data_IF_890983096791
#
_entry.id   IF_890983096791
#
_cell.length_a   1.000
_cell.length_b   1.000
_cell.length_c   1.000
_cell.angle_alpha   90.00
_cell.angle_beta   90.00
_cell.angle_gamma   90.00
#
_symmetry.space_group_name_H-M   'P 1'
#
loop_
_entity.id
_entity.type
_entity.pdbx_description
1 polymer ?
#
# COMPACT_ATOMS: atom_id res chain seq x y z
N UNK A 1 -8.96 -15.89 -5.39
CA UNK A 1 -9.97 -16.57 -6.65
C UNK A 1 -9.46 -16.56 -7.78
N UNK A 2 -8.74 -14.98 -8.64
CA UNK A 2 -8.64 -15.04 -10.01
C UNK A 2 -7.11 -16.27 -10.67
N UNK A 3 -6.07 -16.59 -9.65
CA UNK A 3 -5.06 -17.02 -10.38
C UNK A 3 -5.19 -18.71 -9.35
N UNK A 4 -5.65 -18.60 -7.91
CA UNK A 4 -5.66 -20.25 -7.38
C UNK A 4 -6.31 -21.19 -8.00
N UNK A 5 -6.25 -22.37 -7.67
CA UNK A 5 -6.58 -23.59 -7.78
C UNK A 5 -8.19 -23.75 -7.04
N UNK A 6 -9.54 -23.85 -7.80
CA UNK A 6 -10.82 -24.50 -6.48
C UNK A 6 -10.82 -25.04 -5.64
N UNK A 7 -10.86 -24.12 -4.31
CA UNK A 7 -10.53 -25.12 -3.01
C UNK A 7 -9.53 -24.80 -2.63
N UNK A 8 -8.54 -24.54 -3.16
CA UNK A 8 -7.18 -24.17 -2.55
C UNK A 8 -6.44 -23.03 -1.75
N UNK A 9 -7.42 -22.10 -1.52
CA UNK A 9 -7.54 -20.78 -0.73
C UNK A 9 -8.01 -21.16 0.51
N UNK A 10 -6.98 -21.10 1.54
CA UNK A 10 -7.49 -20.88 3.03
C UNK A 10 -7.14 -19.79 4.00
N UNK A 11 -7.79 -19.15 4.59
CA UNK A 11 -7.48 -17.96 5.41
C UNK A 11 -6.69 -18.75 6.94
N UNK A 12 -5.09 -18.20 6.52
CA UNK A 12 -4.49 -18.71 8.29
C UNK A 12 -4.54 -17.63 9.01
N UNK A 13 -5.00 -16.69 8.71
CA UNK A 13 -5.24 -15.87 9.63
C UNK A 13 -5.97 -14.91 9.26
N UNK A 14 -6.77 -14.34 10.23
CA UNK A 14 -8.35 -13.68 10.41
C UNK A 14 -8.15 -12.31 10.84
N UNK A 15 -8.21 -11.40 10.43
CA UNK A 15 -8.55 -10.07 11.41
C UNK A 15 -7.70 -9.77 12.24
N UNK A 16 -6.48 -10.56 12.45
CA UNK A 16 -5.17 -10.05 13.33
C UNK A 16 -5.20 -8.45 13.58
N UNK A 17 -5.27 -7.77 14.71
CA UNK A 17 -4.91 -6.40 15.36
C UNK A 17 -3.25 -6.19 15.30
N UNK A 18 -2.63 -5.60 14.36
CA UNK A 18 -1.11 -5.37 14.62
C UNK A 18 -1.00 -4.23 14.89
N UNK A 19 -0.06 -3.79 15.59
CA UNK A 19 0.20 -2.84 16.31
C UNK A 19 1.76 -1.82 15.40
N UNK A 20 1.51 -0.93 15.20
CA UNK A 20 2.87 -0.34 14.71
C UNK A 20 3.30 0.93 15.73
N UNK A 21 4.34 1.68 15.81
CA UNK A 21 4.32 2.78 16.62
C UNK A 21 3.68 3.79 16.23
N UNK A 22 2.77 3.87 15.11
CA UNK A 22 1.85 5.37 14.19
C UNK A 22 0.73 5.12 14.16
N UNK A 23 0.54 3.72 13.63
CA UNK A 23 -0.89 2.75 13.05
C UNK A 23 -0.77 1.50 13.46
N UNK A 24 -2.23 0.97 13.07
CA UNK A 24 -3.19 -0.35 13.64
C UNK A 24 -3.44 -0.70 12.66
N UNK A 25 -3.33 -1.54 12.48
CA UNK A 25 -3.99 -2.60 11.06
C UNK A 25 -4.87 -3.79 11.28
N UNK A 26 -5.73 -4.25 10.61
CA UNK A 26 -6.43 -5.28 10.56
C UNK A 26 -5.29 -6.21 9.32
N UNK A 27 -4.95 -6.92 10.13
CA UNK A 27 -4.58 -7.90 8.62
C UNK A 27 -5.24 -9.37 8.78
N UNK A 28 -5.19 -9.86 7.82
CA UNK A 28 -5.44 -11.23 7.14
C UNK A 28 -4.83 -11.79 6.31
N UNK A 29 -4.06 -13.08 6.85
CA UNK A 29 -3.19 -14.25 5.53
C UNK A 29 -3.86 -15.00 5.12
N UNK A 30 -3.68 -15.07 3.74
CA UNK A 30 -4.38 -16.24 3.39
C UNK A 30 -3.16 -16.76 2.30
N UNK A 31 -3.48 -18.02 2.15
CA UNK A 31 -2.68 -18.89 0.93
C UNK A 31 -3.45 -19.54 -0.06
N UNK A 32 -2.59 -19.65 -0.60
CA UNK A 32 -3.41 -20.96 -2.03
C UNK A 32 -2.36 -21.65 -3.07
N UNK A 33 -2.58 -21.99 -3.86
CA UNK A 33 -1.82 -22.64 -4.86
C UNK A 33 -2.41 -21.97 -6.26
N UNK A 34 -1.32 -21.86 -7.11
CA UNK A 34 -1.57 -20.96 -8.02
C UNK A 34 -1.54 -21.97 -9.16
N UNK A 35 -2.20 -21.48 -10.14
CA UNK A 35 -3.20 -22.47 -10.91
C UNK A 35 -2.20 -22.90 -12.18
N UNK A 36 -2.28 -24.16 -12.36
CA UNK A 36 -0.91 -24.59 -13.35
C UNK A 36 -0.71 -23.83 -14.74
N UNK A 37 0.46 -23.54 -14.87
CA UNK A 37 0.67 -22.55 -16.35
C UNK A 37 0.46 -20.76 -16.42
N UNK A 38 0.21 -20.60 -14.87
CA UNK A 38 0.46 -19.24 -14.41
C UNK A 38 1.80 -18.58 -13.70
N UNK A 39 2.25 -17.82 -13.46
CA UNK A 39 3.63 -17.34 -12.43
C UNK A 39 3.01 -16.20 -11.59
N UNK A 40 4.60 -15.76 -11.27
CA UNK A 40 4.64 -14.59 -10.44
C UNK A 40 3.92 -13.26 -10.77
N UNK A 41 4.55 -12.98 -12.53
CA UNK A 41 3.94 -11.80 -12.87
C UNK A 41 2.16 -12.14 -12.97
N UNK A 42 1.92 -13.28 -13.47
CA UNK A 42 0.17 -13.47 -13.95
C UNK A 42 -0.71 -13.10 -12.31
N UNK A 43 0.30 -13.40 -11.23
CA UNK A 43 -0.22 -13.10 -9.77
C UNK A 43 -0.13 -11.50 -9.50
N UNK A 44 1.03 -10.59 -9.71
CA UNK A 44 0.69 -9.10 -10.11
C UNK A 44 -0.04 -8.83 -10.66
N UNK A 45 -0.59 -9.41 -11.64
CA UNK A 45 -1.31 -8.54 -12.61
C UNK A 45 -2.60 -8.44 -11.97
N UNK A 46 -3.06 -10.05 -11.35
CA UNK A 46 -4.54 -10.29 -11.09
C UNK A 46 -4.23 -9.45 -9.40
N UNK A 47 -3.53 -8.95 -9.24
CA UNK A 47 -3.98 -8.33 -7.74
C UNK A 47 -3.71 -6.74 -7.75
N UNK A 48 -2.95 -6.62 -8.88
CA UNK A 48 -2.93 -5.05 -9.32
C UNK A 48 -3.82 -4.16 -9.93
N UNK A 49 -3.51 -2.57 -8.96
CA UNK A 49 -3.27 -2.24 -7.71
C UNK A 49 -4.39 -2.99 -6.26
N UNK A 50 -3.77 -2.48 -5.67
CA UNK A 50 -4.21 -3.11 -4.23
C UNK A 50 -5.39 -2.19 -3.99
N UNK A 51 -6.31 -3.21 -3.48
CA UNK A 51 -7.77 -2.69 -3.18
C UNK A 51 -7.74 -1.70 -1.97
N UNK A 52 -7.45 -1.85 -1.02
CA UNK A 52 -6.85 -0.81 0.13
C UNK A 52 -6.04 0.46 0.03
N UNK A 53 -5.78 0.82 -1.38
CA UNK A 53 -5.03 2.01 -1.77
C UNK A 53 -6.12 2.47 -2.33
N UNK A 54 -7.22 1.59 -3.76
CA UNK A 54 -8.10 2.00 -4.81
C UNK A 54 -9.57 1.78 -3.95
N UNK A 55 -9.95 0.89 -3.74
CA UNK A 55 -11.32 1.31 -3.08
C UNK A 55 -12.22 -0.33 -4.00
N UNK A 56 -13.49 -0.02 -3.49
CA UNK A 56 -14.20 -0.94 -4.40
C UNK A 56 -15.66 -0.20 -4.34
N UNK A 57 -16.13 -0.81 -5.76
CA UNK A 57 -15.54 -1.48 -7.12
C UNK A 57 -14.15 -0.55 -7.41
N UNK A 58 -13.38 -1.75 -7.87
CA UNK A 58 -11.85 -0.90 -8.06
C UNK A 58 -11.75 0.28 -9.30
N UNK A 59 -12.88 -0.30 -10.58
CA UNK A 59 -12.70 0.77 -11.62
C UNK A 59 -13.05 1.84 -11.51
N UNK A 60 -14.31 2.02 -10.87
CA UNK A 60 -15.16 3.28 -10.44
C UNK A 60 -14.24 3.95 -9.30
N UNK A 61 -13.46 3.46 -8.17
CA UNK A 61 -13.10 4.10 -7.17
C UNK A 61 -11.56 4.99 -7.87
N UNK A 62 -10.96 4.09 -8.83
CA UNK A 62 -9.57 4.55 -9.72
C UNK A 62 -10.32 6.02 -10.21
N UNK A 63 -11.30 5.51 -11.23
CA UNK A 63 -12.14 6.68 -11.82
C UNK A 63 -12.05 8.38 -10.72
N UNK A 64 -12.85 7.84 -9.64
CA UNK A 64 -13.24 9.10 -9.20
C UNK A 64 -11.94 9.65 -8.34
N UNK A 65 -10.67 8.95 -8.31
CA UNK A 65 -9.21 9.05 -7.29
C UNK A 65 -8.87 10.07 -8.55
N UNK A 66 -9.09 9.64 -9.84
CA UNK A 66 -8.20 10.54 -10.66
C UNK A 66 -9.01 11.59 -10.85
N UNK A 67 -10.60 12.13 -10.80
CA UNK A 67 -11.32 13.30 -11.21
C UNK A 67 -10.74 14.11 -9.32
N UNK A 68 -10.96 13.96 -7.95
CA UNK A 68 -10.77 14.50 -7.14
C UNK A 68 -9.35 14.64 -6.72
N UNK A 69 -8.22 13.86 -7.06
CA UNK A 69 -6.68 14.12 -6.47
C UNK A 69 -5.98 14.98 -7.62
N UNK A 70 -6.00 16.15 -6.54
CA UNK A 70 -5.09 17.45 -7.30
C UNK A 70 -3.77 17.12 -8.34
N UNK A 71 -3.16 15.95 -7.93
CA UNK A 71 -1.87 15.92 -8.44
C UNK A 71 -1.76 14.19 -8.56
N UNK A 72 -1.33 13.70 -9.91
CA UNK A 72 -0.78 12.24 -10.28
C UNK A 72 -0.10 11.37 -9.01
N UNK A 73 -0.32 10.02 -8.21
CA UNK A 73 0.10 9.40 -7.61
C UNK A 73 1.79 9.11 -7.51
N UNK A 74 1.81 8.72 -8.80
CA UNK A 74 3.53 8.37 -9.22
C UNK A 74 3.50 6.91 -8.39
N UNK A 75 4.66 6.92 -7.76
CA UNK A 75 5.17 5.77 -7.09
C UNK A 75 3.93 4.98 -6.52
N UNK A 76 3.13 6.42 -5.45
CA UNK A 76 2.33 5.90 -4.21
C UNK A 76 1.30 5.51 -4.50
N UNK A 77 1.01 3.99 -3.64
CA UNK A 77 -0.15 3.36 -4.18
C UNK A 77 0.01 1.91 -5.19
N UNK A 78 1.29 2.19 -5.63
CA UNK A 78 1.90 1.10 -7.08
C UNK A 78 2.50 -0.18 -5.81
N UNK A 79 3.35 -0.74 -6.74
CA UNK A 79 3.89 -2.24 -6.05
C UNK A 79 5.24 -2.06 -5.98
N UNK A 80 6.20 -2.51 -5.06
CA UNK A 80 7.42 -2.33 -4.80
C UNK A 80 8.27 -3.70 -4.44
N UNK A 81 8.84 -4.32 -5.31
CA UNK A 81 9.61 -5.87 -4.79
C UNK A 81 10.69 -6.42 -5.66
N UNK A 82 10.63 -7.40 -5.86
CA UNK A 82 11.64 -8.60 -6.61
C UNK A 82 10.64 -9.76 -7.19
N UNK A 83 11.13 -10.03 -8.20
CA UNK A 83 11.15 -11.20 -9.03
C UNK A 83 12.43 -12.24 -8.77
N UNK A 84 12.60 -13.16 -8.51
CA UNK A 84 13.87 -14.02 -7.86
C UNK A 84 14.08 -14.59 -9.45
N UNK A 85 15.43 -15.02 -9.92
CA UNK A 85 15.59 -16.15 -11.03
C UNK A 85 15.04 -17.31 -10.87
N UNK A 86 14.84 -17.91 -9.14
CA UNK A 86 14.25 -19.24 -8.96
C UNK A 86 12.67 -19.24 -8.75
N UNK A 87 12.16 -17.65 -9.76
CA UNK A 87 10.13 -17.78 -10.03
C UNK A 87 10.09 -17.36 -8.52
N UNK A 88 10.28 -17.23 -7.47
CA UNK A 88 9.98 -16.34 -6.20
C UNK A 88 9.36 -15.26 -6.71
N UNK A 89 8.61 -14.13 -6.01
CA UNK A 89 8.10 -13.20 -5.91
C UNK A 89 7.70 -12.73 -4.59
N UNK A 90 7.85 -11.63 -4.03
CA UNK A 90 7.59 -10.76 -3.22
C UNK A 90 7.44 -9.38 -3.39
N UNK A 91 6.53 -8.67 -2.65
CA UNK A 91 6.08 -7.46 -2.97
C UNK A 91 5.28 -6.61 -2.34
N UNK A 92 5.53 -5.48 -1.90
CA UNK A 92 4.80 -4.75 -0.61
C UNK A 92 3.82 -3.65 -1.62
N UNK A 93 3.10 -2.87 -1.37
CA UNK A 93 2.05 -1.80 -1.56
C UNK A 93 3.08 -0.62 -1.66
N UNK A 94 3.24 0.60 -2.24
CA UNK A 94 4.06 1.57 -1.87
C UNK A 94 3.25 2.61 -1.59
N UNK A 95 3.68 2.58 0.50
CA UNK A 95 2.88 3.33 1.22
C UNK A 95 4.00 3.57 1.84
N UNK A 96 3.77 4.37 3.05
CA UNK A 96 5.29 5.36 3.58
C UNK A 96 6.44 4.92 3.22
N UNK A 97 6.67 5.74 2.09
CA UNK A 97 7.31 5.56 1.48
C UNK A 97 7.62 7.31 1.53
N UNK A 98 8.86 7.38 0.63
CA UNK A 98 9.35 8.56 0.44
C UNK A 98 10.23 8.84 -0.73
N UNK A 99 9.96 9.65 -1.34
CA UNK A 99 10.55 9.51 -2.79
C UNK A 99 11.61 11.17 -2.79
N UNK A 100 12.80 11.12 -3.10
CA UNK A 100 13.65 11.83 -2.97
C UNK A 100 14.29 12.35 -4.27
N UNK A 101 14.06 13.57 -4.93
CA UNK A 101 14.12 13.44 -6.31
C UNK A 101 14.34 15.35 -6.33
N UNK A 102 15.37 15.71 -7.09
CA UNK A 102 16.28 17.17 -7.67
C UNK A 102 16.42 17.71 -6.18
N UNK A 103 17.10 17.08 -5.26
CA UNK A 103 17.11 17.49 -3.65
C UNK A 103 15.60 17.97 -2.69
N UNK A 104 14.72 17.47 -3.09
CA UNK A 104 13.40 17.80 -3.12
C UNK A 104 12.70 16.31 -2.11
N UNK A 105 11.85 16.26 -0.81
CA UNK A 105 11.39 15.09 -0.53
C UNK A 105 10.06 15.19 -0.27
N UNK A 106 9.62 14.05 -1.33
CA UNK A 106 8.22 13.91 -1.79
C UNK A 106 7.51 13.01 -0.40
N UNK A 107 6.30 13.01 -0.01
CA UNK A 107 5.63 12.02 1.09
C UNK A 107 3.86 12.40 0.87
N UNK A 108 3.65 11.19 0.36
CA UNK A 108 2.21 11.25 -0.04
C UNK A 108 1.35 10.08 1.07
N UNK A 109 0.23 10.53 1.85
CA UNK A 109 -0.66 9.41 2.45
C UNK A 109 -1.93 9.66 2.25
N UNK A 110 -2.50 8.60 2.42
CA UNK A 110 -4.05 8.84 2.56
C UNK A 110 -4.85 8.05 3.08
N UNK A 111 -6.42 8.49 3.53
CA UNK A 111 -7.51 7.57 3.77
C UNK A 111 -8.29 7.11 3.14
N UNK A 112 -8.80 5.77 3.23
CA UNK A 112 -10.23 4.78 3.26
C UNK A 112 -11.49 6.01 3.46
N UNK A 113 -11.82 6.10 2.43
CA UNK A 113 -13.52 7.11 2.45
C UNK A 113 -14.54 5.78 2.63
N UNK A 114 -15.53 5.85 3.58
CA UNK A 114 -16.62 5.21 3.43
C UNK A 114 -17.54 6.15 3.99
N UNK A 115 -19.01 5.78 3.55
CA UNK A 115 -20.02 6.05 4.04
C UNK A 115 -20.23 7.27 5.26
N UNK A 116 -19.55 6.65 6.61
CA UNK A 116 -19.94 6.87 7.70
C UNK A 116 -18.81 7.73 7.97
N UNK A 117 -17.42 7.96 6.99
CA UNK A 117 -16.08 8.68 7.24
C UNK A 117 -16.46 10.17 7.93
N UNK A 118 -15.94 11.09 9.02
CA UNK A 118 -16.17 11.71 9.27
C UNK A 118 -14.72 12.78 8.58
N UNK A 119 -15.17 13.73 8.00
CA UNK A 119 -13.86 14.93 7.07
C UNK A 119 -12.80 14.83 7.95
N UNK A 120 -12.90 15.45 8.66
CA UNK A 120 -11.65 15.95 9.76
C UNK A 120 -11.08 14.75 10.79
N UNK A 121 -11.82 13.64 10.49
CA UNK A 121 -10.83 12.51 11.26
C UNK A 121 -9.60 11.39 10.21
N UNK A 122 -10.59 11.51 8.45
CA UNK A 122 -9.58 11.15 7.90
C UNK A 122 -8.68 11.95 7.52
N UNK A 123 -8.81 13.38 7.71
CA UNK A 123 -7.52 14.27 7.44
C UNK A 123 -6.80 13.69 8.69
N UNK A 124 -7.02 13.85 10.15
CA UNK A 124 -5.86 13.51 10.84
C UNK A 124 -4.97 12.26 10.69
N UNK A 125 -6.06 11.36 10.14
CA UNK A 125 -5.46 10.02 9.65
C UNK A 125 -4.20 10.23 8.49
N UNK A 126 -4.55 11.19 7.92
CA UNK A 126 -3.53 11.38 6.64
C UNK A 126 -2.46 11.92 7.38
N UNK A 127 -2.63 12.92 8.25
CA UNK A 127 -1.17 13.78 8.59
C UNK A 127 -0.77 12.18 9.72
N UNK A 128 -1.44 11.57 10.45
CA UNK A 128 -0.67 10.33 11.10
C UNK A 128 0.22 9.27 10.72
N UNK A 129 -0.47 8.65 9.42
CA UNK A 129 0.31 8.15 8.12
C UNK A 129 1.50 8.75 7.62
N UNK A 130 1.35 10.23 7.79
CA UNK A 130 2.71 10.86 7.00
C UNK A 130 3.73 11.20 8.36
N UNK A 131 3.34 11.13 9.42
CA UNK A 131 3.99 11.63 10.91
C UNK A 131 5.57 11.15 10.78
N UNK A 132 5.33 9.68 10.43
CA UNK A 132 6.65 8.33 10.75
C UNK A 132 7.84 9.49 10.18
N UNK A 133 7.36 9.69 8.51
CA UNK A 133 8.09 9.76 7.72
C UNK A 133 8.69 11.25 7.89
N UNK A 134 7.91 12.34 8.66
CA UNK A 134 8.37 13.77 8.76
C UNK A 134 9.25 13.33 9.92
N UNK A 135 9.09 12.51 11.03
CA UNK A 135 10.11 12.99 11.84
C UNK A 135 11.63 11.79 11.21
N UNK A 136 11.56 11.00 10.41
CA UNK A 136 12.88 10.29 9.21
C UNK A 136 13.50 11.62 9.00
N UNK A 137 12.42 12.30 8.22
CA UNK A 137 13.24 13.37 7.56
C UNK A 137 14.03 14.45 8.87
N UNK A 138 13.11 15.05 9.95
CA UNK A 138 13.66 15.86 11.02
C UNK A 138 15.07 15.18 11.42
N UNK A 139 15.11 13.98 11.64
CA UNK A 139 16.37 13.13 12.33
C UNK A 139 17.47 13.44 11.02
N UNK A 140 16.94 12.87 10.04
CA UNK A 140 18.59 13.25 9.18
C UNK A 140 18.98 14.59 8.94
N UNK A 141 18.18 15.18 8.67
CA UNK A 141 18.47 16.77 8.71
C UNK A 141 19.75 17.05 10.06
N UNK A 142 19.04 16.67 11.50
CA UNK A 142 19.77 17.15 12.58
C UNK A 142 21.24 16.57 12.47
N UNK A 143 21.52 15.30 11.66
CA UNK A 143 22.63 14.79 11.89
C UNK A 143 23.17 14.74 11.01
N UNK A 144 22.86 15.85 9.64
CA UNK A 144 24.44 16.66 8.81
C UNK A 144 25.04 17.80 9.74
N UNK A 145 24.37 17.96 10.69
CA UNK A 145 24.55 19.43 11.60
C UNK A 145 26.09 19.05 12.15
N UNK A 146 25.85 17.56 12.64
CA UNK A 146 27.24 17.17 13.46
C UNK A 146 28.50 16.53 12.38
N UNK A 147 28.30 16.42 11.37
CA UNK A 147 29.69 16.46 10.13
C UNK A 147 29.67 17.77 9.51
#
# INVERSE_FOLDING_TARGET
GRVSEIGSVKVTELMTVERYSHVMHLVSNIEGILKKGLDAFDLLRACFPAGTVTGAPKVRAMEIIEELEPTLRGAYGGAVGYFSYSGNMDTCITIRTLLIKDQKVYVQAGAGIVADSVPENEYKETVNKAMAMMKAIALGKSMKSII
#
